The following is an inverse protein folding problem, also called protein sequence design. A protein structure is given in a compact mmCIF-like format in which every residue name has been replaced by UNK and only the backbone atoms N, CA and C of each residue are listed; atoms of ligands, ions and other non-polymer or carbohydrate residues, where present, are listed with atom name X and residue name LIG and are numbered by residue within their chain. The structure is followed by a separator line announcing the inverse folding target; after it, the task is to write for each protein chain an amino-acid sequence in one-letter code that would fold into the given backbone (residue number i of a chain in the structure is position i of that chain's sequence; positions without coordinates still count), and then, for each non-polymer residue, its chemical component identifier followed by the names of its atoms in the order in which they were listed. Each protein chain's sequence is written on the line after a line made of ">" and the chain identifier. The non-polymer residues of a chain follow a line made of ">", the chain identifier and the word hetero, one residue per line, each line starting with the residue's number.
data_IF_920539235980
#
_entry.id   IF_920539235980
#
_cell.length_a   1.000
_cell.length_b   1.000
_cell.length_c   1.000
_cell.angle_alpha   90.00
_cell.angle_beta   90.00
_cell.angle_gamma   90.00
#
_symmetry.space_group_name_H-M   'P 1'
#
loop_
_entity.id
_entity.type
_entity.pdbx_description
1 polymer ?
#
# COMPACT_ATOMS: atom_id res chain seq x y z
N UNK A 1 5.67 -21.59 10.17
CA UNK A 1 4.71 -20.70 9.60
C UNK A 1 4.52 -20.52 8.53
N UNK A 2 2.79 -20.23 8.02
CA UNK A 2 2.10 -19.52 7.07
C UNK A 2 2.25 -18.46 6.44
N UNK A 3 2.04 -18.54 5.41
CA UNK A 3 1.89 -17.37 4.48
C UNK A 3 0.61 -17.05 4.28
N UNK A 4 -0.30 -16.16 4.02
CA UNK A 4 -1.52 -15.89 3.01
C UNK A 4 -1.32 -14.50 2.30
N UNK A 5 -1.55 -14.33 1.15
CA UNK A 5 -1.58 -13.23 0.08
C UNK A 5 -2.64 -12.61 0.42
N UNK A 6 -2.96 -11.38 0.72
CA UNK A 6 -4.17 -10.09 0.44
C UNK A 6 -3.71 -9.82 -0.50
N UNK A 7 -5.56 -9.89 -1.84
CA UNK A 7 -4.95 -9.21 -2.88
C UNK A 7 -6.31 -8.59 -3.13
N UNK A 8 -5.80 -7.13 -3.57
CA UNK A 8 -6.94 -5.78 -3.87
C UNK A 8 -6.90 -6.15 -5.14
N UNK A 9 -8.17 -6.41 -5.46
CA UNK A 9 -8.40 -6.10 -7.49
C UNK A 9 -9.39 -5.41 -7.30
N UNK A 10 -9.71 -5.27 -8.94
CA UNK A 10 -10.74 -4.47 -9.33
C UNK A 10 -11.42 -5.17 -10.38
N UNK A 11 -12.35 -5.28 -10.83
CA UNK A 11 -13.11 -5.96 -12.17
C UNK A 11 -12.63 -7.19 -12.52
N UNK A 12 -11.61 -8.10 -12.04
CA UNK A 12 -11.02 -9.20 -12.88
C UNK A 12 -12.04 -10.50 -12.72
N UNK A 13 -11.57 -11.44 -13.00
CA UNK A 13 -11.99 -12.88 -12.90
C UNK A 13 -11.43 -13.70 -11.99
N UNK A 14 -11.93 -13.27 -10.80
CA UNK A 14 -11.27 -13.98 -9.58
C UNK A 14 -10.79 -15.27 -9.60
N UNK A 15 -11.69 -16.42 -10.23
CA UNK A 15 -10.71 -17.43 -10.31
C UNK A 15 -9.80 -17.70 -11.09
N UNK A 16 -9.39 -16.83 -12.17
CA UNK A 16 -8.13 -16.75 -12.74
C UNK A 16 -7.11 -15.93 -11.98
N UNK A 17 -7.07 -14.92 -11.11
CA UNK A 17 -6.26 -14.73 -10.86
C UNK A 17 -5.26 -15.39 -10.03
N UNK A 18 -5.16 -16.40 -8.98
CA UNK A 18 -4.59 -17.31 -8.21
C UNK A 18 -3.13 -17.72 -9.69
N UNK A 19 -3.86 -18.40 -11.03
CA UNK A 19 -3.04 -18.57 -12.06
C UNK A 19 -1.77 -17.86 -12.58
N UNK A 20 -2.84 -16.82 -13.26
CA UNK A 20 -2.28 -15.00 -13.20
C UNK A 20 -1.48 -14.83 -12.87
N UNK A 21 -1.37 -14.44 -11.46
CA UNK A 21 -0.31 -14.36 -10.19
C UNK A 21 0.53 -14.90 -9.85
N UNK A 22 0.51 -16.43 -10.37
CA UNK A 22 1.70 -17.73 -9.96
C UNK A 22 1.32 -17.52 -8.33
N UNK A 23 0.25 -17.80 -7.78
CA UNK A 23 -0.52 -17.93 -6.58
C UNK A 23 0.41 -19.02 -5.95
N UNK A 24 1.37 -19.85 -4.88
CA UNK A 24 1.68 -20.72 -4.49
C UNK A 24 1.31 -20.86 -2.77
N UNK A 25 0.56 -19.89 -2.43
CA UNK A 25 -0.32 -20.06 -0.69
C UNK A 25 -1.11 -19.74 -0.82
N UNK A 26 -1.93 -20.01 0.54
CA UNK A 26 -3.30 -19.33 0.50
C UNK A 26 -3.29 -17.81 0.35
N UNK A 27 -4.42 -17.71 -0.02
CA UNK A 27 -5.20 -16.58 -0.40
C UNK A 27 -6.23 -16.06 0.01
N UNK A 28 -6.15 -14.61 -0.07
CA UNK A 28 -7.39 -13.77 0.26
C UNK A 28 -7.83 -12.76 -0.96
N UNK A 29 -8.53 -12.78 -1.68
CA UNK A 29 -9.11 -11.82 -3.03
C UNK A 29 -10.30 -11.30 -2.96
N UNK A 30 -10.15 -9.64 -2.91
CA UNK A 30 -10.96 -8.76 -2.65
C UNK A 30 -11.04 -8.12 -3.99
N UNK A 31 -12.06 -8.35 -4.45
CA UNK A 31 -12.32 -8.04 -5.87
C UNK A 31 -13.51 -7.01 -5.91
N UNK A 32 -12.99 -5.77 -6.31
CA UNK A 32 -14.10 -4.74 -6.26
C UNK A 32 -14.36 -4.36 -7.89
N UNK A 33 -16.06 -5.18 -7.80
CA UNK A 33 -16.80 -4.66 -8.83
C UNK A 33 -18.38 -4.25 -8.61
N UNK A 34 -19.18 -5.21 -9.36
CA UNK A 34 -20.69 -4.39 -8.99
C UNK A 34 -22.07 -5.54 -8.85
N UNK A 35 -21.13 -6.36 -7.66
CA UNK A 35 -22.00 -6.90 -7.31
C UNK A 35 -21.75 -7.93 -5.43
N UNK A 36 -21.98 -8.26 -4.76
CA UNK A 36 -21.47 -8.73 -3.48
C UNK A 36 -21.65 -10.55 -3.75
N UNK A 37 -20.22 -11.07 -3.31
CA UNK A 37 -20.35 -12.12 -3.24
C UNK A 37 -18.70 -13.13 -2.83
N UNK A 38 -19.74 -13.97 -2.03
CA UNK A 38 -18.12 -15.51 -1.24
C UNK A 38 -18.42 -16.44 -2.54
N UNK A 39 -17.04 -16.90 -2.31
CA UNK A 39 -16.24 -17.95 -3.29
C UNK A 39 -15.00 -19.11 -2.29
N UNK A 40 -15.46 -20.01 -2.04
CA UNK A 40 -13.80 -20.44 -1.67
C UNK A 40 -13.42 -22.07 -2.72
N UNK A 41 -12.43 -22.09 -2.42
CA UNK A 41 -12.08 -23.06 -3.73
C UNK A 41 -10.44 -23.33 -3.78
N UNK A 42 -10.25 -24.63 -4.06
CA UNK A 42 -8.84 -25.03 -4.17
C UNK A 42 -7.53 -24.54 -5.42
N UNK A 43 -6.82 -24.13 -4.79
CA UNK A 43 -5.90 -23.91 -6.30
C UNK A 43 -4.38 -24.39 -5.83
N UNK A 44 -3.90 -24.92 -6.84
CA UNK A 44 -2.96 -25.85 -6.23
C UNK A 44 -2.64 -26.51 -4.83
N UNK A 45 -3.67 -27.23 -4.40
CA UNK A 45 -3.82 -27.45 -2.97
C UNK A 45 -3.88 -26.26 -1.91
N UNK A 46 -4.17 -25.10 -2.20
CA UNK A 46 -3.83 -24.08 -1.20
C UNK A 46 -5.28 -23.28 -1.53
N UNK A 47 -5.91 -23.26 0.07
CA UNK A 47 -7.08 -22.49 -0.15
C UNK A 47 -7.49 -20.94 -0.61
N UNK A 48 -8.01 -20.43 -1.22
CA UNK A 48 -8.42 -18.82 -2.07
C UNK A 48 -9.88 -18.64 -1.52
N UNK A 49 -9.59 -17.95 -0.56
CA UNK A 49 -11.22 -17.19 -0.50
C UNK A 49 -11.06 -15.89 -1.23
N UNK A 50 -12.54 -15.61 -2.00
CA UNK A 50 -12.17 -14.56 -2.80
C UNK A 50 -14.09 -14.04 -2.30
N UNK A 51 -13.65 -12.38 -2.24
CA UNK A 51 -14.95 -11.79 -1.83
C UNK A 51 -14.93 -10.79 -3.10
N UNK A 52 -16.19 -10.81 -3.78
CA UNK A 52 -17.27 -9.50 -4.76
C UNK A 52 -17.43 -8.88 -3.70
N UNK A 53 -17.49 -7.24 -4.06
CA UNK A 53 -17.68 -6.17 -3.29
C UNK A 53 -17.79 -5.11 -4.29
N UNK A 54 -19.62 -4.81 -4.49
CA UNK A 54 -20.04 -3.45 -4.88
C UNK A 54 -19.49 -2.27 -4.42
N UNK A 55 -18.57 -2.14 -3.94
CA UNK A 55 -17.63 -0.69 -2.92
C UNK A 55 -16.28 -0.56 -3.98
N UNK A 56 -16.01 0.86 -3.57
CA UNK A 56 -14.47 1.02 -4.01
C UNK A 56 -13.85 1.93 -3.11
N UNK A 57 -12.31 1.22 -3.01
CA UNK A 57 -11.85 2.10 -2.56
C UNK A 57 -10.52 0.92 -2.15
N UNK A 58 -9.18 1.19 -2.66
CA UNK A 58 -8.37 -0.10 -2.27
C UNK A 58 -7.89 -0.02 -0.61
N UNK A 59 -8.21 0.93 -0.09
CA UNK A 59 -7.95 0.54 1.59
C UNK A 59 -9.26 0.13 1.88
N UNK A 60 -10.15 -0.06 1.64
CA UNK A 60 -11.39 -0.68 1.60
C UNK A 60 -11.53 -2.25 1.60
N UNK A 61 -10.68 -2.04 0.36
CA UNK A 61 -10.43 -4.20 -0.17
C UNK A 61 -9.45 -4.39 0.86
N UNK A 62 -8.22 -4.10 1.37
CA UNK A 62 -6.77 -4.73 1.47
C UNK A 62 -7.88 -4.52 3.25
N UNK A 63 -8.65 -3.65 3.95
CA UNK A 63 -9.04 -4.00 5.07
C UNK A 63 -9.87 -5.14 5.24
N UNK A 64 -10.64 -5.51 4.38
CA UNK A 64 -11.61 -6.84 4.40
C UNK A 64 -10.65 -7.77 3.96
N UNK A 65 -9.51 -7.58 3.32
CA UNK A 65 -8.50 -9.40 3.18
C UNK A 65 -7.89 -9.07 5.12
N UNK A 66 -7.36 -7.95 5.51
CA UNK A 66 -6.83 -7.99 6.78
C UNK A 66 -7.63 -8.20 7.78
N UNK A 67 -8.48 -8.07 7.35
CA UNK A 67 -9.71 -8.54 9.14
C UNK A 67 -10.13 -10.05 8.79
N UNK A 68 -9.86 -10.81 7.89
CA UNK A 68 -9.64 -12.01 7.77
C UNK A 68 -8.96 -13.06 7.48
N UNK A 69 -7.59 -12.30 7.97
CA UNK A 69 -6.52 -12.96 7.49
C UNK A 69 -6.04 -13.83 8.49
N UNK A 70 -6.20 -14.73 8.86
CA UNK A 70 -5.81 -16.25 9.77
C UNK A 70 -4.11 -16.72 9.25
N UNK A 71 -3.91 -16.40 8.43
CA UNK A 71 -2.10 -16.91 8.97
C UNK A 71 -1.24 -15.98 9.57
N UNK A 72 -0.11 -16.45 10.67
CA UNK A 72 0.64 -16.21 10.77
C UNK A 72 1.38 -14.94 10.40
N UNK A 73 1.12 -15.13 8.73
CA UNK A 73 2.17 -14.06 7.88
C UNK A 73 1.52 -13.75 6.75
N UNK A 74 0.99 -12.17 6.56
CA UNK A 74 0.13 -11.92 5.66
C UNK A 74 0.90 -10.86 4.71
N UNK A 75 1.03 -11.29 3.28
CA UNK A 75 1.53 -10.31 2.65
C UNK A 75 0.11 -9.63 1.63
N UNK A 76 0.54 -8.72 1.61
CA UNK A 76 -0.44 -7.51 1.00
C UNK A 76 0.07 -7.38 -0.90
N UNK A 77 -0.73 -7.46 -1.87
CA UNK A 77 -0.75 -7.59 -3.01
C UNK A 77 -1.58 -7.06 -3.75
N UNK A 78 -1.87 -6.68 -4.94
CA UNK A 78 -2.64 -5.79 -6.21
C UNK A 78 -2.37 -7.05 -7.16
N UNK A 79 -3.38 -6.70 -7.99
CA UNK A 79 -3.96 -8.06 -8.94
C UNK A 79 -2.92 -8.48 -10.24
N UNK A 80 -2.08 -7.25 -10.61
CA UNK A 80 -0.74 -6.96 -11.69
C UNK A 80 0.45 -7.69 -11.00
N UNK A 81 0.60 -8.34 -9.83
CA UNK A 81 1.60 -8.69 -9.25
C UNK A 81 2.02 -10.19 -9.54
N UNK A 82 2.45 -10.55 -10.21
CA UNK A 82 3.22 -11.81 -10.80
C UNK A 82 4.70 -12.40 -9.73
N UNK A 83 4.43 -13.16 -9.43
CA UNK A 83 5.24 -14.31 -8.16
C UNK A 83 5.91 -15.03 -9.05
N UNK A 84 7.25 -14.75 -8.34
CA UNK A 84 8.23 -15.62 -8.54
C UNK A 84 8.28 -16.77 -7.91
N UNK A 85 8.68 -18.33 -8.26
CA UNK A 85 8.57 -19.72 -7.80
C UNK A 85 9.11 -19.24 -6.40
N UNK A 86 8.63 -19.96 -5.48
CA UNK A 86 8.71 -20.41 -3.71
C UNK A 86 8.94 -18.42 -3.08
N UNK A 87 9.06 -17.74 -3.73
CA UNK A 87 8.65 -16.50 -2.82
C UNK A 87 8.04 -16.74 -1.44
N UNK A 88 7.47 -17.71 -1.18
CA UNK A 88 7.38 -18.35 -0.12
C UNK A 88 8.15 -18.27 1.16
N UNK A 89 8.81 -18.96 0.23
CA UNK A 89 10.18 -19.31 1.47
C UNK A 89 10.89 -18.07 1.26
N UNK A 90 11.11 -17.22 0.64
CA UNK A 90 11.88 -15.81 0.75
C UNK A 90 11.57 -14.64 1.55
N UNK A 91 9.99 -15.07 1.99
CA UNK A 91 9.23 -14.45 2.95
C UNK A 91 9.36 -15.10 4.27
N UNK A 92 9.02 -16.07 4.54
CA UNK A 92 9.51 -16.89 5.71
C UNK A 92 10.77 -16.83 6.17
N UNK A 93 11.43 -17.34 5.52
CA UNK A 93 13.47 -16.82 5.73
C UNK A 93 13.63 -15.83 6.60
N UNK A 94 13.07 -14.57 5.69
CA UNK A 94 13.30 -13.46 6.32
C UNK A 94 12.38 -13.04 7.64
N UNK A 95 11.31 -13.19 7.62
CA UNK A 95 10.95 -13.26 9.28
C UNK A 95 11.39 -14.29 10.55
N UNK A 96 12.12 -15.54 10.08
CA UNK A 96 13.22 -16.70 11.14
C UNK A 96 14.35 -15.42 10.79
N UNK A 97 14.67 -15.09 9.62
CA UNK A 97 16.00 -14.51 10.11
C UNK A 97 16.20 -12.76 11.18
N UNK A 98 14.82 -12.31 11.52
CA UNK A 98 14.69 -10.66 11.95
C UNK A 98 13.32 -11.42 12.80
N UNK A 99 13.37 -12.32 13.52
CA UNK A 99 12.00 -12.63 14.61
C UNK A 99 11.40 -11.56 15.02
N UNK A 100 12.05 -10.29 15.69
CA UNK A 100 11.26 -9.48 15.96
C UNK A 100 11.08 -8.21 15.24
N UNK A 101 10.84 -9.10 13.78
CA UNK A 101 10.45 -7.60 12.42
C UNK A 101 8.72 -8.43 12.72
N UNK A 102 7.89 -7.21 12.89
CA UNK A 102 6.65 -6.83 12.93
C UNK A 102 6.01 -6.65 11.25
N UNK A 103 6.55 -6.21 10.46
CA UNK A 103 6.72 -6.01 9.03
C UNK A 103 8.08 -5.77 8.49
N UNK A 104 8.02 -6.64 6.90
CA UNK A 104 9.11 -6.11 6.19
C UNK A 104 8.77 -5.87 4.83
N UNK A 105 9.37 -5.30 4.24
CA UNK A 105 9.25 -4.75 2.61
C UNK A 105 10.16 -5.49 1.64
N UNK A 106 9.58 -5.95 0.49
CA UNK A 106 10.31 -6.98 -0.20
C UNK A 106 10.28 -5.81 -1.87
N UNK A 107 10.98 -6.47 -2.90
CA UNK A 107 11.27 -5.66 -3.89
C UNK A 107 10.65 -6.57 -5.00
N UNK A 108 9.80 -5.66 -5.69
CA UNK A 108 8.78 -6.10 -7.17
C UNK A 108 10.16 -5.94 -8.35
N UNK A 109 10.27 -6.72 -9.67
CA UNK A 109 10.13 -6.04 -10.55
C UNK A 109 9.19 -4.74 -10.94
N UNK A 110 9.37 -3.56 -11.19
CA UNK A 110 8.53 -2.96 -11.90
C UNK A 110 9.25 -2.03 -13.35
N UNK A 111 8.20 -1.49 -14.18
CA UNK A 111 8.46 -0.65 -15.15
C UNK A 111 9.37 0.59 -14.86
N UNK A 112 10.72 0.73 -15.21
CA UNK A 112 11.36 2.26 -14.64
C UNK A 112 10.29 3.54 -14.76
N UNK A 113 9.48 3.55 -15.07
CA UNK A 113 8.59 4.61 -15.22
C UNK A 113 8.04 5.18 -14.22
N UNK A 114 7.82 3.36 -13.67
CA UNK A 114 6.41 3.21 -12.11
C UNK A 114 7.17 3.48 -11.15
N UNK A 115 8.91 3.17 -11.02
CA UNK A 115 9.64 2.35 -9.65
C UNK A 115 9.70 3.77 -8.52
N UNK A 116 9.06 3.39 -7.73
CA UNK A 116 9.17 4.62 -6.58
C UNK A 116 10.50 3.96 -5.31
N UNK A 117 10.50 3.27 -5.28
CA UNK A 117 12.18 2.84 -4.60
C UNK A 117 11.96 1.47 -4.85
N UNK A 118 13.70 0.92 -5.21
CA UNK A 118 13.70 -0.47 -4.71
C UNK A 118 15.21 -0.38 -3.66
N UNK A 119 14.75 -1.61 -3.04
CA UNK A 119 15.55 -1.57 -1.69
C UNK A 119 16.75 -2.53 -2.04
N UNK A 120 17.77 -1.53 -2.17
CA UNK A 120 19.06 -1.81 -2.45
C UNK A 120 20.10 -2.42 -1.22
N UNK A 121 19.54 -2.27 0.15
CA UNK A 121 20.39 -2.78 1.34
C UNK A 121 19.12 -3.26 2.39
N UNK A 122 19.79 -4.17 2.85
CA UNK A 122 18.61 -4.42 4.46
C UNK A 122 18.88 -3.63 5.50
N UNK A 123 17.35 -3.19 5.49
CA UNK A 123 17.47 -2.07 6.89
C UNK A 123 16.22 -1.52 7.48
N UNK A 124 16.60 -0.69 8.63
CA UNK A 124 15.41 -0.79 9.96
C UNK A 124 14.78 0.65 8.85
N UNK A 125 12.96 0.24 9.06
CA UNK A 125 12.25 1.34 8.68
C UNK A 125 11.82 2.54 9.51
N UNK A 126 12.27 3.47 9.30
CA UNK A 126 12.01 4.53 10.22
C UNK A 126 11.06 5.45 9.86
N UNK A 127 10.92 6.90 10.76
CA UNK A 127 9.93 7.80 10.52
C UNK A 127 10.46 8.72 9.76
N UNK A 128 11.81 8.49 9.26
CA UNK A 128 12.34 9.69 7.98
C UNK A 128 11.98 8.47 6.88
N UNK A 129 11.92 7.21 6.61
CA UNK A 129 12.30 7.03 5.40
C UNK A 129 10.63 5.95 5.29
N UNK A 130 9.69 6.13 5.69
CA UNK A 130 8.70 5.04 6.01
C UNK A 130 8.02 5.53 3.85
N UNK A 131 8.03 6.53 3.84
CA UNK A 131 6.99 7.12 3.16
C UNK A 131 7.24 6.80 1.19
N UNK A 132 8.43 5.98 0.97
CA UNK A 132 8.61 5.12 -0.16
C UNK A 132 8.51 3.96 -0.46
N UNK A 133 7.85 3.07 0.52
CA UNK A 133 7.44 1.65 0.35
C UNK A 133 6.12 1.61 -0.23
N UNK A 134 6.02 1.14 -1.04
CA UNK A 134 4.79 0.63 -1.56
C UNK A 134 3.96 -0.43 -0.64
N UNK A 135 2.71 -0.26 -0.35
CA UNK A 135 2.01 -2.08 0.42
C UNK A 135 1.87 -3.09 -0.01
N UNK A 136 2.06 -2.93 -1.08
CA UNK A 136 1.78 -4.10 -2.46
C UNK A 136 3.18 -5.26 -1.97
N UNK A 137 3.92 -4.39 -1.74
CA UNK A 137 5.38 -5.04 -1.37
C UNK A 137 5.47 -5.99 0.30
N UNK A 138 4.60 -5.29 1.27
CA UNK A 138 4.83 -5.68 2.99
C UNK A 138 4.17 -6.85 2.93
N UNK A 139 5.06 -7.44 3.57
CA UNK A 139 4.40 -8.94 4.36
C UNK A 139 4.74 -8.45 5.83
N UNK A 140 3.57 -8.91 7.01
CA UNK A 140 3.53 -8.65 8.08
C UNK A 140 2.97 -9.88 9.35
N UNK A 141 3.74 -9.94 10.03
CA UNK A 141 3.06 -10.66 11.35
C UNK A 141 1.36 -10.20 11.17
N UNK A 142 0.46 -11.07 11.03
CA UNK A 142 -1.12 -11.03 10.90
C UNK A 142 -1.20 -9.94 12.39
N UNK A 143 -1.35 -11.29 13.54
CA UNK A 143 -1.46 -11.30 14.80
C UNK A 143 -0.58 -9.65 15.29
N UNK A 144 0.45 -9.17 14.62
CA UNK A 144 1.05 -7.58 15.27
C UNK A 144 0.19 -6.73 14.53
N UNK A 145 -0.26 -6.84 13.34
CA UNK A 145 -0.98 -5.51 12.73
C UNK A 145 -2.57 -5.70 13.46
N UNK A 146 -3.36 -6.72 13.21
CA UNK A 146 -4.50 -6.81 14.33
C UNK A 146 -4.57 -6.30 15.92
N UNK A 147 -3.57 -6.83 16.39
CA UNK A 147 -3.38 -6.36 18.24
C UNK A 147 -2.95 -4.62 18.00
N UNK A 148 -2.67 -4.00 17.12
CA UNK A 148 -2.03 -2.95 17.15
C UNK A 148 -3.39 -2.02 16.60
N UNK A 149 -4.37 -2.83 16.05
CA UNK A 149 -5.36 -2.47 15.63
C UNK A 149 -5.12 -1.04 14.12
N UNK A 150 -4.36 -1.87 13.44
CA UNK A 150 -3.65 -1.38 12.26
C UNK A 150 -4.96 -1.64 11.18
N UNK A 151 -5.08 -0.26 10.25
CA UNK A 151 -5.90 -0.10 9.05
C UNK A 151 -5.54 0.49 8.46
N UNK A 152 -5.75 0.28 7.01
CA UNK A 152 -5.86 1.33 5.70
C UNK A 152 -6.81 2.43 5.91
N UNK A 153 -6.26 3.98 5.90
CA UNK A 153 -7.42 4.98 5.54
C UNK A 153 -8.84 4.87 4.02
N UNK A 154 -9.85 4.94 4.80
CA UNK A 154 -10.60 4.62 3.39
C UNK A 154 -10.82 6.38 2.61
N UNK A 155 -10.43 7.18 3.23
CA UNK A 155 -10.08 8.42 2.43
C UNK A 155 -8.76 8.68 1.43
N UNK A 156 -8.16 8.12 1.66
CA UNK A 156 -6.75 7.89 0.36
C UNK A 156 -7.05 7.06 0.21
N UNK A 157 -5.84 6.77 -1.49
CA UNK A 157 -6.01 5.77 -2.42
C UNK A 157 -7.07 5.93 -3.49
N UNK A 158 -6.41 4.64 -3.99
CA UNK A 158 -7.58 4.40 -5.24
C UNK A 158 -8.46 4.35 -5.07
N UNK A 159 -9.76 5.01 -5.71
CA UNK A 159 -11.08 4.90 -5.17
C UNK A 159 -11.81 5.47 -4.11
N UNK A 160 -10.97 6.26 -3.47
CA UNK A 160 -10.88 7.22 -2.20
C UNK A 160 -11.18 8.49 -2.89
N UNK A 161 -11.74 9.20 -2.01
CA UNK A 161 -11.89 10.74 -1.82
C UNK A 161 -10.18 11.49 -2.33
N UNK A 162 -9.43 11.30 -1.54
CA UNK A 162 -7.76 12.19 -1.97
C UNK A 162 -7.42 10.67 -3.03
N UNK A 163 -6.73 11.09 -3.60
CA UNK A 163 -5.91 10.05 -4.91
C UNK A 163 -4.75 9.45 -4.04
N UNK A 164 -3.83 9.31 -3.41
CA UNK A 164 -3.05 8.45 -3.31
C UNK A 164 -2.54 9.39 -1.35
N UNK A 165 -1.81 8.31 -0.77
CA UNK A 165 -0.82 8.35 0.35
C UNK A 165 -1.51 7.28 1.24
N UNK A 166 -2.52 6.29 1.43
CA UNK A 166 -2.70 5.13 1.98
C UNK A 166 -1.69 4.68 2.77
N UNK A 167 -0.49 4.00 1.67
CA UNK A 167 0.47 3.35 1.46
C UNK A 167 1.73 3.89 3.12
N UNK A 168 1.69 5.57 2.67
CA UNK A 168 2.58 6.65 3.98
C UNK A 168 1.60 6.31 4.68
N UNK A 169 0.25 6.24 5.12
CA UNK A 169 -0.24 6.80 6.09
C UNK A 169 -0.30 5.22 6.93
N UNK A 170 -0.36 3.82 6.48
CA UNK A 170 -0.11 2.66 6.70
C UNK A 170 0.96 2.29 7.77
N UNK A 171 1.92 2.55 6.96
CA UNK A 171 3.26 2.68 7.77
C UNK A 171 4.19 3.63 8.66
N UNK A 172 3.05 4.66 8.55
CA UNK A 172 3.14 5.54 9.62
C UNK A 172 2.56 5.09 10.81
N UNK A 173 1.19 4.79 10.47
CA UNK A 173 0.49 4.12 11.79
C UNK A 173 1.15 3.07 12.60
N UNK A 174 1.87 2.27 11.70
CA UNK A 174 2.46 1.25 12.29
C UNK A 174 3.66 1.38 12.94
N UNK A 175 4.48 2.07 12.69
CA UNK A 175 5.49 2.90 13.56
C UNK A 175 5.11 3.77 14.44
N UNK A 176 4.13 4.75 14.70
CA UNK A 176 3.39 5.10 15.74
C UNK A 176 2.98 3.82 16.83
N UNK A 177 2.62 2.85 16.49
CA UNK A 177 1.96 1.87 17.19
C UNK A 177 3.23 1.49 17.74
N UNK A 178 4.48 1.47 16.91
CA UNK A 178 5.43 0.84 18.33
C UNK A 178 6.07 -0.42 17.44
N UNK A 179 5.80 -0.70 16.09
CA UNK A 179 5.70 -1.98 15.42
C UNK A 179 6.94 -1.76 14.55
N UNK A 180 7.90 -2.71 14.35
CA UNK A 180 9.26 -3.22 13.96
C UNK A 180 9.17 -3.10 12.60
N UNK A 181 9.75 -2.79 11.88
CA UNK A 181 9.48 -2.42 10.19
C UNK A 181 10.78 -2.81 9.46
N UNK A 182 11.15 -3.60 8.61
CA UNK A 182 12.47 -3.44 7.98
C UNK A 182 12.24 -4.05 6.28
N UNK A 183 13.67 -3.45 5.98
CA UNK A 183 13.12 -3.44 3.90
C UNK A 183 14.01 -4.74 4.09
N UNK A 184 14.13 -5.50 3.34
CA UNK A 184 14.27 -6.69 2.50
C UNK A 184 15.14 -6.54 0.73
N UNK A 185 15.82 -7.16 0.67
CA UNK A 185 16.48 -6.65 -0.57
C UNK A 185 16.08 -8.25 -1.55
N UNK A 186 15.57 -9.29 -1.14
CA UNK A 186 14.78 -9.92 -2.16
C UNK A 186 13.60 -9.58 -2.73
N UNK A 187 13.92 -10.00 -4.05
CA UNK A 187 12.91 -9.97 -5.42
C UNK A 187 11.76 -11.01 -5.45
N UNK A 188 10.45 -10.63 -5.09
CA UNK A 188 9.37 -11.51 -4.93
C UNK A 188 8.57 -11.96 -6.18
N UNK A 189 9.11 -10.88 -7.18
CA UNK A 189 8.16 -11.08 -8.28
C UNK A 189 8.02 -9.77 -9.68
N UNK A 190 6.81 -9.63 -10.04
CA UNK A 190 7.29 -8.50 -10.94
C UNK A 190 6.03 -7.94 -11.27
N UNK A 191 5.44 -6.49 -11.67
CA UNK A 191 4.04 -6.11 -11.93
C UNK A 191 4.43 -5.84 -13.14
N UNK A 192 2.89 -6.33 -13.80
CA UNK A 192 2.62 -6.42 -15.14
C UNK A 192 2.05 -5.07 -15.57
N UNK A 193 3.17 -4.36 -16.38
CA UNK A 193 2.79 -2.80 -16.83
C UNK A 193 1.12 -2.52 -16.96
N UNK A 194 0.51 -1.84 -16.58
CA UNK A 194 -0.94 -1.02 -16.89
C UNK A 194 -1.25 0.34 -16.47
N UNK A 195 -1.28 0.80 -17.74
CA UNK A 195 -1.41 2.41 -17.22
C UNK A 195 -2.22 3.02 -16.14
N UNK A 196 -1.33 4.03 -15.36
CA UNK A 196 -2.08 4.14 -14.19
C UNK A 196 -3.81 4.56 -14.60
N UNK A 197 -4.96 4.00 -13.93
CA UNK A 197 -6.16 4.96 -13.83
C UNK A 197 -6.47 6.00 -12.96
N UNK A 198 -5.57 6.05 -11.74
CA UNK A 198 -5.89 7.11 -10.96
C UNK A 198 -4.99 8.25 -10.95
N UNK A 199 -3.88 8.20 -11.56
CA UNK A 199 -2.33 9.32 -11.64
C UNK A 199 -2.80 9.82 -12.91
N UNK A 200 -3.59 11.34 -12.74
CA UNK A 200 -3.68 12.07 -14.15
C UNK A 200 -2.99 13.53 -14.04
N UNK A 201 -0.94 12.93 -13.60
CA UNK A 201 -0.48 14.15 -13.21
C UNK A 201 -0.34 15.08 -12.27
N UNK A 202 0.68 15.87 -12.51
CA UNK A 202 0.86 16.75 -11.08
C UNK A 202 0.15 18.19 -11.57
N UNK A 203 -1.48 17.64 -10.96
CA UNK A 203 -2.61 19.11 -11.17
C UNK A 203 -3.10 19.82 -9.60
N UNK A 204 -4.09 20.18 -9.79
CA UNK A 204 -4.40 20.63 -8.78
C UNK A 204 -4.57 20.19 -7.95
N UNK A 205 -5.62 19.00 -8.19
CA UNK A 205 -6.05 18.35 -7.07
C UNK A 205 -5.24 17.15 -6.32
N UNK A 206 -3.44 17.07 -7.35
CA UNK A 206 -2.69 16.29 -6.78
C UNK A 206 -1.76 16.89 -5.40
N UNK A 207 -1.63 18.36 -5.65
CA UNK A 207 -0.86 19.10 -4.59
C UNK A 207 -2.26 19.20 -3.58
N UNK A 208 -3.12 19.66 -3.60
CA UNK A 208 -4.04 19.69 -2.44
C UNK A 208 -4.42 18.32 -1.98
N UNK A 209 -4.44 17.15 -2.60
CA UNK A 209 -4.81 16.17 -2.11
C UNK A 209 -3.61 15.31 -1.07
N UNK A 210 -2.70 16.18 -1.53
CA UNK A 210 -1.03 15.98 -1.05
C UNK A 210 -0.31 16.86 0.77
N UNK A 211 -1.48 17.91 0.38
CA UNK A 211 -1.77 18.62 1.53
C UNK A 211 -2.54 18.09 2.80
N UNK A 212 -3.64 17.74 2.31
CA UNK A 212 -4.01 16.74 3.00
C UNK A 212 -3.60 15.80 4.01
N UNK A 213 -3.07 14.75 2.99
CA UNK A 213 -2.16 14.05 3.49
C UNK A 213 -1.42 14.35 4.58
N UNK A 214 -0.34 15.66 4.24
CA UNK A 214 0.71 15.83 4.83
C UNK A 214 0.15 16.58 6.63
N UNK A 215 -1.39 16.88 6.09
CA UNK A 215 -1.67 17.19 7.41
C UNK A 215 -1.83 16.03 8.58
N UNK A 216 -2.31 15.07 7.98
CA UNK A 216 -2.73 13.73 8.70
C UNK A 216 -1.03 13.17 9.17
N UNK A 217 -0.22 13.34 8.60
CA UNK A 217 1.14 12.72 8.84
C UNK A 217 1.96 13.20 9.56
N UNK A 218 2.03 15.12 9.76
CA UNK A 218 3.15 16.11 10.29
C UNK A 218 1.60 16.87 11.18
N UNK A 219 1.00 16.97 11.06
CA UNK A 219 0.33 17.72 11.47
C UNK A 219 0.27 19.52 11.72
N UNK A 220 0.92 20.22 12.79
CA UNK A 220 1.70 21.43 12.59
C UNK A 220 2.56 21.68 11.66
N UNK A 221 3.49 20.79 11.60
CA UNK A 221 4.80 20.88 10.45
C UNK A 221 4.57 20.43 9.25
N UNK A 222 3.20 20.47 8.74
CA UNK A 222 2.37 19.54 7.37
C UNK A 222 3.06 21.15 6.17
N UNK A 223 3.10 22.04 6.73
CA UNK A 223 3.75 23.26 5.98
C UNK A 223 4.92 22.88 5.36
N UNK A 224 5.99 22.90 6.73
CA UNK A 224 7.41 22.55 6.10
C UNK A 224 7.33 21.61 5.57
N UNK A 225 7.42 20.45 5.68
CA UNK A 225 7.06 19.16 4.84
C UNK A 225 6.76 19.82 3.37
N UNK A 226 5.68 20.26 3.14
CA UNK A 226 5.19 20.53 1.74
C UNK A 226 6.21 21.04 1.40
N UNK A 227 6.71 22.48 1.63
CA UNK A 227 7.78 22.90 0.94
C UNK A 227 9.06 21.98 0.43
N UNK A 228 9.34 21.29 1.72
CA UNK A 228 10.78 20.50 1.41
C UNK A 228 10.34 19.49 0.39
N UNK A 229 8.79 18.33 0.46
CA UNK A 229 8.66 17.98 -0.59
C UNK A 229 8.75 18.78 -2.07
N UNK A 230 8.39 19.82 -2.60
CA UNK A 230 8.19 20.55 -3.56
C UNK A 230 9.70 20.95 -4.18
N UNK A 231 10.53 21.32 -3.17
CA UNK A 231 11.82 21.84 -3.68
C UNK A 231 12.72 20.33 -4.05
N UNK A 232 12.38 19.29 -3.14
CA UNK A 232 12.74 17.98 -3.33
C UNK A 232 12.35 17.25 -4.79
N UNK A 233 11.81 17.34 -5.19
CA UNK A 233 10.97 17.36 -6.51
C UNK A 233 10.38 18.23 -7.63
N UNK A 234 11.07 19.52 -7.34
CA UNK A 234 11.22 20.61 -8.15
C UNK A 234 11.51 20.14 -9.87
N UNK A 235 12.07 19.53 -9.96
CA UNK A 235 12.33 18.60 -11.76
C UNK A 235 11.48 18.54 -12.05
N UNK A 236 10.96 17.51 -11.39
CA UNK A 236 9.87 16.02 -12.22
C UNK A 236 8.47 17.38 -12.17
N UNK A 237 7.81 17.61 -10.61
CA UNK A 237 6.23 18.26 -10.57
C UNK A 237 6.05 19.89 -11.06
N UNK A 238 7.21 20.69 -10.66
CA UNK A 238 6.91 21.80 -11.18
C UNK A 238 7.28 22.39 -12.29
N UNK A 239 6.98 21.17 -13.27
CA UNK A 239 7.60 21.67 -15.23
C UNK A 239 6.54 23.09 -15.87
N UNK A 240 5.86 22.86 -15.49
CA UNK A 240 4.27 23.21 -15.98
C UNK A 240 3.44 24.27 -14.74
N UNK A 241 3.87 23.87 -13.55
CA UNK A 241 3.15 24.74 -12.34
C UNK A 241 4.27 25.45 -11.78
N UNK A 242 3.97 26.66 -11.13
CA UNK A 242 4.91 27.55 -10.00
C UNK A 242 4.71 27.39 -8.71
N UNK A 243 6.42 26.98 -8.25
CA UNK A 243 6.18 26.62 -6.66
C UNK A 243 5.14 27.24 -5.78
N UNK A 244 4.23 28.35 -6.11
CA UNK A 244 4.15 28.83 -5.16
C UNK A 244 2.64 28.97 -5.10
N UNK A 245 2.01 28.57 -6.58
CA UNK A 245 0.93 28.33 -6.88
C UNK A 245 0.98 26.45 -6.22
N UNK A 246 1.40 25.55 -6.74
CA UNK A 246 1.88 24.22 -6.28
C UNK A 246 1.59 24.29 -4.48
N UNK A 247 2.39 25.34 -3.84
CA UNK A 247 2.28 25.51 -2.22
C UNK A 247 0.99 26.08 -1.96
N UNK A 248 0.42 27.08 -2.59
CA UNK A 248 -0.63 27.53 -2.47
C UNK A 248 -2.03 25.73 -2.27
N UNK A 249 -1.57 25.61 -3.05
CA UNK A 249 -2.92 24.08 -3.58
C UNK A 249 -2.76 23.50 -1.89
N UNK A 250 -1.41 22.92 -1.68
CA UNK A 250 -1.23 22.16 -0.73
C UNK A 250 -1.68 22.63 0.72
N UNK A 251 -1.62 24.37 1.11
CA UNK A 251 -1.72 24.91 2.52
C UNK A 251 -3.55 24.93 2.13
N UNK A 252 -4.05 24.90 0.84
CA UNK A 252 -5.38 24.87 1.20
C UNK A 252 -6.05 23.51 1.21
N UNK A 253 -4.96 22.28 0.48
CA UNK A 253 -5.04 20.91 1.81
C UNK A 253 -5.11 20.33 2.70
N UNK A 254 -3.74 21.35 3.41
CA UNK A 254 -3.55 21.27 4.94
C UNK A 254 -5.15 21.71 5.67
N UNK A 255 -5.36 22.89 5.27
CA UNK A 255 -7.01 23.66 6.10
C UNK A 255 -7.94 22.63 5.79
N UNK A 256 -8.22 21.97 4.85
CA UNK A 256 -9.02 20.84 4.86
C UNK A 256 -8.84 19.66 5.52
N UNK A 257 -7.89 19.27 5.67
CA UNK A 257 -7.63 18.22 6.39
C UNK A 257 -7.56 18.15 7.85
N UNK A 258 -7.13 19.87 8.51
CA UNK A 258 -7.54 20.28 9.39
C UNK A 258 -9.25 20.46 10.11
N UNK A 259 -10.43 20.74 8.93
CA UNK A 259 -11.14 20.94 9.71
C UNK A 259 -12.14 19.64 9.39
N UNK A 260 -11.64 18.40 9.03
CA UNK A 260 -12.28 17.51 9.00
C UNK A 260 -11.62 16.48 9.89
N UNK A 261 -10.69 16.81 10.71
CA UNK A 261 -10.47 15.99 11.87
C UNK A 261 -10.90 16.90 13.45
N UNK A 262 -11.92 18.10 12.77
CA UNK A 262 -12.91 18.57 13.85
C UNK A 262 -14.30 18.28 13.85
N UNK A 263 -14.51 17.13 13.20
CA UNK A 263 -16.07 16.96 12.61
C UNK A 263 -16.32 15.05 13.16
N UNK A 264 -14.79 14.46 13.38
CA UNK A 264 -14.60 13.36 13.69
C UNK A 264 -14.69 13.55 15.64
#
# INVERSE_FOLDING_TARGET
>A
MKLQVLVAAVNEEAQRLPEKMNLETDAIIVNQCDHFAYQEYQHKGRTVKCFSMAERGVGLSRNTALMRADAEICLFSDEDIVFYPGYEELILKAFREKPDADLITFNFKVDPRRTTYYNKEKGRIRWYNYGRYPTYAAAARTESLHRANISFSLLFGGGARYSNGEDSLFFHDCLKKGLHLYAETAELGEEIYRESTWFNGYNEKFFFDRGVLYHHLYGRLAGLFSLRFLYAHRGEMLKEIRLSDAYGMMKRGIREGKSAKRQE
#
